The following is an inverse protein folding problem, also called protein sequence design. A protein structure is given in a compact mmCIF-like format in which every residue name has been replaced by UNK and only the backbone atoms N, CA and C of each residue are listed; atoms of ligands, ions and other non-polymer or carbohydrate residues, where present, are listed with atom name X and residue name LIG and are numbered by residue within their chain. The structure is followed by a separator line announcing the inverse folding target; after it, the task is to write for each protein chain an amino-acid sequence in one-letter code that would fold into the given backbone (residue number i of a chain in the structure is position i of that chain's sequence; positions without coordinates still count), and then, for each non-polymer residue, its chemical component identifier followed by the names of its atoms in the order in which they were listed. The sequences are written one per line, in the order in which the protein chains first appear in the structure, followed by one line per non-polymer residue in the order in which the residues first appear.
data_IF_324749799479
#
_entry.id   IF_324749799479
#
_cell.length_a   1.000
_cell.length_b   1.000
_cell.length_c   1.000
_cell.angle_alpha   90.00
_cell.angle_beta   90.00
_cell.angle_gamma   90.00
#
_symmetry.space_group_name_H-M   'P 1'
#
loop_
_entity.id
_entity.type
_entity.pdbx_description
1 polymer ?
#
# COMPACT_ATOMS: atom_id res chain seq x y z
N UNK A 1 -5.69 19.33 58.93
CA UNK A 1 -5.61 20.10 57.71
C UNK A 1 -5.54 18.18 57.45
N UNK A 2 -6.47 18.31 56.77
CA UNK A 2 -6.43 16.56 55.88
C UNK A 2 -6.77 16.65 54.35
N UNK A 3 -6.04 16.51 53.78
CA UNK A 3 -6.19 16.18 52.19
C UNK A 3 -6.79 14.94 52.07
N UNK A 4 -7.15 16.05 51.03
CA UNK A 4 -8.59 15.17 50.54
C UNK A 4 -8.10 14.35 49.14
N UNK A 5 -8.24 13.00 49.17
CA UNK A 5 -7.87 11.86 48.48
C UNK A 5 -8.95 12.09 47.17
N UNK A 6 -8.23 12.81 46.47
CA UNK A 6 -8.95 12.82 44.76
C UNK A 6 -9.10 11.32 44.56
N UNK A 7 -10.47 10.84 44.23
CA UNK A 7 -10.67 9.41 43.82
C UNK A 7 -10.63 9.71 42.55
N UNK A 8 -9.63 9.39 41.47
CA UNK A 8 -9.39 9.21 40.52
C UNK A 8 -10.36 8.16 39.75
N UNK A 9 -11.58 8.69 39.25
CA UNK A 9 -12.29 7.36 38.50
C UNK A 9 -11.36 6.99 37.37
N UNK A 10 -11.96 5.24 37.44
CA UNK A 10 -11.46 4.99 36.22
C UNK A 10 -11.66 5.49 35.16
N UNK A 11 -10.63 5.87 34.35
CA UNK A 11 -10.71 6.00 32.66
C UNK A 11 -11.68 4.72 32.07
N UNK A 12 -13.29 4.95 32.05
CA UNK A 12 -13.98 3.92 31.17
C UNK A 12 -13.06 4.38 29.74
N UNK A 13 -12.52 3.19 29.30
CA UNK A 13 -11.89 3.03 27.97
C UNK A 13 -12.99 3.42 26.90
N UNK A 14 -12.84 4.73 26.44
CA UNK A 14 -13.16 5.92 25.30
C UNK A 14 -12.23 4.92 24.00
N UNK A 15 -13.96 4.37 23.24
CA UNK A 15 -13.72 3.80 21.80
C UNK A 15 -13.47 5.27 20.95
N UNK A 16 -12.74 5.58 20.83
CA UNK A 16 -12.89 7.00 19.99
C UNK A 16 -11.63 8.19 20.36
N UNK A 17 -11.47 9.08 20.25
CA UNK A 17 -11.35 10.93 20.27
C UNK A 17 -11.98 11.68 20.83
N UNK A 18 -13.18 10.86 20.76
CA UNK A 18 -14.32 12.23 20.54
C UNK A 18 -15.35 11.63 21.58
N UNK A 19 -16.06 12.12 22.61
CA UNK A 19 -17.39 11.69 22.80
C UNK A 19 -18.81 12.21 21.96
N UNK A 20 -19.09 11.68 21.15
CA UNK A 20 -20.28 11.96 19.78
C UNK A 20 -21.71 12.66 20.88
N UNK A 21 -21.91 12.85 22.22
CA UNK A 21 -22.79 13.44 22.39
C UNK A 21 -22.20 15.06 23.32
N UNK A 22 -21.50 15.20 23.19
CA UNK A 22 -21.04 16.51 23.14
C UNK A 22 -20.42 17.32 22.55
N UNK A 23 -20.90 17.14 20.70
CA UNK A 23 -20.73 17.51 19.78
C UNK A 23 -21.42 18.66 19.73
N UNK A 24 -20.95 20.14 19.26
CA UNK A 24 -21.54 21.08 19.11
C UNK A 24 -21.89 21.99 18.27
N UNK A 25 -22.85 22.31 17.44
CA UNK A 25 -22.80 23.12 16.08
C UNK A 25 -21.39 23.83 16.00
N UNK A 26 -20.90 23.71 14.56
CA UNK A 26 -20.11 24.67 14.72
C UNK A 26 -18.38 24.32 14.92
N UNK A 27 -18.83 22.77 15.11
CA UNK A 27 -16.99 22.13 15.87
C UNK A 27 -16.42 21.86 14.43
N UNK A 28 -15.63 21.94 13.96
CA UNK A 28 -14.77 21.56 13.03
C UNK A 28 -13.98 19.79 13.54
N UNK A 29 -14.12 18.84 12.92
CA UNK A 29 -13.88 17.45 12.85
C UNK A 29 -13.11 16.99 11.70
N UNK A 30 -11.80 16.66 11.87
CA UNK A 30 -11.09 15.90 10.69
C UNK A 30 -10.65 14.42 11.22
N UNK A 31 -10.32 13.82 9.97
CA UNK A 31 -10.25 12.49 10.01
C UNK A 31 -9.64 12.14 8.49
N UNK A 32 -8.75 11.50 8.41
CA UNK A 32 -8.25 10.85 7.24
C UNK A 32 -8.64 9.69 6.93
N UNK A 33 -9.64 8.87 5.86
CA UNK A 33 -10.17 7.97 5.29
C UNK A 33 -10.14 7.55 4.21
N UNK A 34 -9.67 6.08 4.23
CA UNK A 34 -9.77 5.09 2.32
C UNK A 34 -10.67 4.61 2.37
N UNK A 35 -11.09 4.54 1.06
CA UNK A 35 -12.45 3.68 0.82
C UNK A 35 -12.04 2.90 -0.39
N UNK A 36 -12.42 1.96 -0.42
CA UNK A 36 -13.05 1.12 -1.75
C UNK A 36 -14.27 1.55 -1.99
N UNK A 37 -14.29 1.59 -3.56
CA UNK A 37 -15.86 1.50 -4.04
C UNK A 37 -16.02 0.16 -4.56
N UNK A 38 -17.53 -0.25 -3.82
CA UNK A 38 -18.50 -1.28 -4.20
C UNK A 38 -19.10 -0.72 -5.32
N UNK A 39 -20.09 -0.20 -5.29
CA UNK A 39 -21.05 0.40 -6.80
C UNK A 39 -20.80 1.47 -7.08
N UNK A 40 -21.32 2.12 -7.97
CA UNK A 40 -21.20 3.05 -9.18
C UNK A 40 -22.49 3.24 -9.12
N UNK A 41 -23.18 4.44 -9.02
CA UNK A 41 -24.72 5.21 -9.24
C UNK A 41 -24.48 6.53 -9.82
N UNK A 42 -25.56 6.95 -10.77
CA UNK A 42 -26.13 7.92 -10.83
C UNK A 42 -25.25 8.96 -10.80
N UNK A 43 -26.18 9.54 -9.15
CA UNK A 43 -25.90 10.39 -8.30
C UNK A 43 -24.57 10.15 -7.43
N UNK A 44 -24.67 8.84 -6.66
CA UNK A 44 -23.51 8.33 -5.61
C UNK A 44 -22.90 7.64 -5.84
N UNK A 45 -21.91 7.16 -5.09
CA UNK A 45 -21.00 5.84 -5.06
C UNK A 45 -20.84 5.29 -3.95
N UNK A 46 -21.05 4.01 -3.68
CA UNK A 46 -21.60 3.52 -2.26
C UNK A 46 -19.72 2.98 -2.17
N UNK A 47 -19.37 2.97 -0.86
CA UNK A 47 -18.02 2.87 -0.74
C UNK A 47 -17.92 1.88 0.63
N UNK A 48 -16.96 1.18 0.99
CA UNK A 48 -16.66 0.66 2.45
C UNK A 48 -14.99 1.44 2.74
N UNK A 49 -15.11 1.74 4.03
CA UNK A 49 -14.49 2.47 4.54
C UNK A 49 -13.73 1.66 5.34
N UNK A 50 -12.19 1.78 4.92
CA UNK A 50 -10.83 0.98 5.23
C UNK A 50 -11.07 0.35 6.89
N UNK A 51 -11.64 1.20 7.40
CA UNK A 51 -12.12 0.55 8.95
C UNK A 51 -13.44 -0.52 8.56
N UNK A 52 -13.95 -0.92 7.55
CA UNK A 52 -14.94 -1.59 7.54
C UNK A 52 -16.48 -0.88 7.54
N UNK A 53 -16.72 0.29 7.73
CA UNK A 53 -18.09 0.75 8.13
C UNK A 53 -18.84 1.04 6.21
N UNK A 54 -19.53 0.40 5.79
CA UNK A 54 -20.10 0.92 4.27
C UNK A 54 -21.05 2.10 4.40
N UNK A 55 -21.36 2.82 3.70
CA UNK A 55 -21.30 4.35 3.09
C UNK A 55 -21.81 4.46 1.63
N UNK A 56 -22.69 5.83 1.65
CA UNK A 56 -22.70 6.28 0.08
C UNK A 56 -22.31 7.84 0.19
N UNK A 57 -21.36 7.93 -0.78
CA UNK A 57 -21.00 9.19 -1.09
C UNK A 57 -21.48 9.59 -2.22
N UNK A 58 -21.76 11.48 -2.39
CA UNK A 58 -22.44 12.16 -3.25
C UNK A 58 -20.98 12.37 -4.63
N UNK A 59 -21.83 12.30 -5.40
CA UNK A 59 -20.60 12.49 -6.42
C UNK A 59 -20.02 13.67 -6.46
N UNK A 60 -20.46 14.72 -5.88
CA UNK A 60 -19.78 15.83 -5.43
C UNK A 60 -19.01 15.80 -5.20
N UNK A 61 -18.61 14.77 -3.96
CA UNK A 61 -17.41 15.20 -3.26
C UNK A 61 -16.85 14.45 -3.49
N UNK A 62 -16.92 13.29 -4.66
CA UNK A 62 -16.27 12.15 -4.79
C UNK A 62 -14.89 13.05 -6.03
N UNK A 63 -15.47 14.15 -6.40
CA UNK A 63 -14.53 15.44 -7.62
C UNK A 63 -13.46 15.78 -7.25
N UNK A 64 -13.47 15.84 -5.48
CA UNK A 64 -12.00 16.15 -4.46
C UNK A 64 -11.20 15.08 -4.16
N UNK A 65 -11.43 13.77 -4.75
CA UNK A 65 -11.27 12.59 -4.06
C UNK A 65 -9.73 11.90 -5.07
N UNK A 66 -9.21 11.90 -4.65
CA UNK A 66 -7.90 10.84 -5.31
C UNK A 66 -7.84 9.51 -5.54
N UNK A 67 -7.68 9.01 -6.61
CA UNK A 67 -7.71 7.56 -6.80
C UNK A 67 -6.64 7.36 -6.91
N UNK A 68 -6.44 5.68 -6.27
CA UNK A 68 -5.15 5.05 -6.58
C UNK A 68 -5.13 4.84 -7.84
N UNK A 69 -5.52 4.69 -8.69
CA UNK A 69 -4.62 4.18 -10.10
C UNK A 69 -5.60 4.83 -11.03
N UNK A 70 -5.93 6.00 -10.85
CA UNK A 70 -7.00 7.11 -12.07
C UNK A 70 -5.34 8.19 -12.18
N UNK A 71 -5.07 8.53 -13.72
CA UNK A 71 -3.73 9.75 -13.57
C UNK A 71 -3.90 10.06 -14.91
N UNK A 72 -3.57 11.49 -15.10
CA UNK A 72 -3.72 11.92 -16.39
C UNK A 72 -2.57 12.15 -16.96
N UNK A 73 -1.76 12.82 -15.99
CA UNK A 73 -0.36 12.79 -16.99
C UNK A 73 0.80 11.67 -16.69
N UNK A 74 1.86 11.34 -17.47
CA UNK A 74 2.89 10.59 -17.15
C UNK A 74 4.10 11.09 -17.55
N UNK A 75 5.21 10.87 -16.57
CA UNK A 75 6.13 11.26 -16.14
C UNK A 75 7.35 10.63 -15.61
N UNK A 76 8.40 10.55 -16.91
CA UNK A 76 9.34 9.72 -16.83
C UNK A 76 10.62 10.66 -15.74
N UNK A 77 10.89 10.01 -14.89
CA UNK A 77 11.98 10.43 -13.75
C UNK A 77 13.20 9.49 -13.29
N UNK A 78 14.07 10.33 -12.75
CA UNK A 78 15.22 9.80 -12.23
C UNK A 78 15.09 8.79 -10.75
N UNK A 79 15.57 7.83 -10.07
CA UNK A 79 15.44 7.25 -9.01
C UNK A 79 15.49 8.35 -7.98
N UNK A 80 16.44 9.19 -8.15
CA UNK A 80 16.36 10.78 -7.07
C UNK A 80 15.33 11.05 -7.13
N UNK A 81 14.73 11.19 -7.90
CA UNK A 81 13.38 12.37 -7.65
C UNK A 81 12.31 11.12 -7.49
N UNK A 82 12.44 10.19 -7.84
CA UNK A 82 11.14 8.95 -7.40
C UNK A 82 11.00 8.88 -5.74
N UNK A 83 12.19 8.86 -5.25
CA UNK A 83 12.54 9.00 -3.54
C UNK A 83 11.76 10.16 -2.83
N UNK A 84 12.46 11.26 -3.81
CA UNK A 84 12.00 12.47 -3.03
C UNK A 84 10.28 12.99 -3.57
N UNK A 85 9.59 12.43 -4.17
CA UNK A 85 8.34 12.02 -4.38
C UNK A 85 7.65 11.07 -3.15
N UNK A 86 8.09 9.81 -2.80
CA UNK A 86 7.75 8.81 -1.95
C UNK A 86 8.13 9.57 -0.34
N UNK A 87 9.13 10.31 -0.19
CA UNK A 87 9.26 10.67 0.98
C UNK A 87 8.38 12.08 1.66
N UNK A 88 7.66 12.20 0.13
CA UNK A 88 6.69 13.47 0.95
C UNK A 88 5.07 13.45 0.68
N UNK A 89 4.69 11.72 0.29
CA UNK A 89 3.44 11.78 0.29
C UNK A 89 2.88 11.88 1.08
N UNK A 90 3.33 10.90 2.53
CA UNK A 90 3.27 10.79 3.56
C UNK A 90 1.67 9.93 3.96
N UNK A 91 0.50 10.51 4.87
CA UNK A 91 -0.81 9.50 4.75
C UNK A 91 -1.50 9.56 3.13
N UNK A 92 -1.30 9.70 2.47
CA UNK A 92 -1.76 9.92 1.10
C UNK A 92 -1.99 8.75 0.70
N UNK A 93 -3.34 8.29 -0.17
CA UNK A 93 -3.06 7.57 -1.25
C UNK A 93 -2.34 7.37 -2.37
N UNK A 94 -1.88 6.13 -2.57
CA UNK A 94 -0.69 6.24 -3.57
C UNK A 94 -1.33 4.48 -4.32
N UNK A 95 -0.49 4.35 -5.64
CA UNK A 95 -0.43 3.03 -5.87
C UNK A 95 1.34 2.88 -6.20
N UNK A 96 2.21 2.23 -5.68
CA UNK A 96 3.45 1.94 -6.06
C UNK A 96 3.55 0.20 -6.54
N UNK A 97 4.36 0.27 -7.80
CA UNK A 97 4.92 -1.30 -8.27
C UNK A 97 6.54 -0.69 -8.02
N UNK A 98 7.28 -2.01 -7.55
CA UNK A 98 8.37 -2.27 -7.49
C UNK A 98 9.00 -3.60 -7.28
N UNK A 99 9.76 -3.83 -7.43
CA UNK A 99 10.17 -5.70 -7.65
C UNK A 99 10.70 -5.54 -5.78
N UNK A 100 9.83 -6.69 -5.50
CA UNK A 100 10.50 -7.25 -4.03
C UNK A 100 11.83 -8.29 -4.16
N UNK A 101 12.51 -8.89 -2.88
CA UNK A 101 13.28 -9.42 -3.42
C UNK A 101 12.77 -11.20 -3.43
N UNK A 102 12.63 -12.08 -4.01
CA UNK A 102 12.25 -13.24 -4.35
C UNK A 102 12.34 -14.14 -2.58
N UNK A 103 11.54 -14.84 -2.32
CA UNK A 103 11.77 -15.65 -1.35
C UNK A 103 12.14 -17.05 -1.38
N UNK A 104 13.04 -17.39 -0.63
CA UNK A 104 14.01 -18.94 -0.72
C UNK A 104 12.92 -19.94 -1.33
N UNK A 105 12.11 -19.97 -0.54
CA UNK A 105 10.54 -20.81 -0.91
C UNK A 105 10.49 -21.08 -2.25
N UNK A 106 10.26 -19.98 -3.05
CA UNK A 106 10.47 -19.76 -4.44
C UNK A 106 11.25 -19.39 -5.00
N UNK A 107 12.56 -19.39 -4.61
CA UNK A 107 13.72 -19.91 -5.42
C UNK A 107 13.89 -21.39 -5.64
N UNK A 108 13.51 -22.13 -4.90
CA UNK A 108 13.83 -23.13 -4.95
C UNK A 108 12.65 -24.10 -5.72
N UNK A 109 11.21 -23.91 -5.69
CA UNK A 109 10.37 -24.14 -6.83
C UNK A 109 10.77 -23.77 -8.05
N UNK A 110 11.20 -22.71 -8.26
CA UNK A 110 11.98 -22.00 -9.64
C UNK A 110 13.12 -23.18 -10.66
N UNK A 111 13.80 -23.42 -9.15
CA UNK A 111 14.98 -24.28 -9.51
C UNK A 111 14.63 -25.98 -9.73
N UNK A 112 13.42 -26.54 -9.01
CA UNK A 112 12.70 -27.84 -9.45
C UNK A 112 12.31 -27.97 -10.75
N UNK A 113 11.42 -26.61 -11.02
CA UNK A 113 10.96 -26.22 -12.31
C UNK A 113 11.75 -26.06 -13.55
N UNK A 114 13.10 -25.87 -13.15
CA UNK A 114 14.08 -25.13 -13.93
C UNK A 114 14.95 -26.98 -14.88
N UNK A 115 14.58 -27.84 -13.69
CA UNK A 115 15.22 -29.53 -14.13
C UNK A 115 14.64 -30.30 -14.60
N UNK A 116 13.42 -30.17 -14.52
CA UNK A 116 12.15 -31.24 -14.67
C UNK A 116 10.99 -31.06 -15.48
N UNK A 117 10.39 -31.59 -16.06
CA UNK A 117 9.22 -31.26 -16.91
C UNK A 117 8.16 -31.42 -15.70
N UNK A 118 6.39 -31.54 -16.32
CA UNK A 118 5.49 -31.35 -15.51
C UNK A 118 4.79 -32.78 -15.31
N UNK A 119 5.84 -34.15 -15.91
CA UNK A 119 5.40 -35.33 -15.63
C UNK A 119 6.83 -35.88 -14.76
N UNK A 120 7.78 -34.83 -14.47
CA UNK A 120 8.72 -35.05 -13.22
C UNK A 120 10.17 -35.57 -13.53
N UNK A 121 10.32 -36.15 -15.08
CA UNK A 121 11.31 -36.27 -15.77
C UNK A 121 12.68 -35.09 -16.15
N UNK A 122 13.61 -35.31 -15.64
CA UNK A 122 14.78 -34.35 -16.03
C UNK A 122 14.74 -33.93 -17.53
N UNK A 123 14.90 -32.69 -17.64
CA UNK A 123 14.70 -31.92 -19.06
C UNK A 123 16.35 -32.16 -19.44
N UNK A 124 16.67 -31.46 -21.06
CA UNK A 124 17.95 -31.68 -21.53
C UNK A 124 19.04 -30.79 -20.83
N UNK A 125 19.91 -31.28 -20.93
CA UNK A 125 21.26 -29.87 -20.39
C UNK A 125 20.93 -28.99 -20.91
N UNK A 126 20.83 -28.90 -22.35
CA UNK A 126 20.44 -27.51 -22.76
C UNK A 126 19.40 -26.48 -22.55
N UNK A 127 18.26 -27.25 -22.09
CA UNK A 127 16.94 -26.72 -22.09
C UNK A 127 17.09 -25.89 -19.93
N UNK A 128 18.23 -26.97 -19.62
CA UNK A 128 18.47 -27.05 -18.02
C UNK A 128 19.58 -25.81 -17.96
N UNK A 129 20.26 -25.32 -18.79
CA UNK A 129 21.19 -24.25 -18.64
C UNK A 129 20.45 -23.09 -19.39
N UNK A 130 19.52 -22.93 -19.95
CA UNK A 130 18.61 -21.84 -20.67
C UNK A 130 17.72 -21.53 -19.94
N UNK A 131 17.13 -22.54 -18.70
CA UNK A 131 16.03 -22.05 -17.89
C UNK A 131 16.79 -21.31 -16.67
N UNK A 132 17.87 -21.77 -16.30
CA UNK A 132 18.50 -21.66 -15.15
C UNK A 132 19.21 -19.93 -15.82
N UNK A 133 19.69 -20.09 -16.51
CA UNK A 133 19.83 -18.29 -17.25
C UNK A 133 18.74 -17.29 -16.99
N UNK A 134 17.89 -17.33 -17.59
CA UNK A 134 16.69 -16.91 -17.28
C UNK A 134 16.30 -17.13 -15.69
N UNK A 135 16.21 -17.75 -15.06
CA UNK A 135 16.40 -17.31 -13.38
C UNK A 135 17.19 -16.86 -12.83
N UNK A 136 18.66 -17.01 -13.05
CA UNK A 136 19.47 -16.16 -12.49
C UNK A 136 19.00 -14.56 -12.78
N UNK A 137 18.58 -14.14 -13.86
CA UNK A 137 17.83 -12.60 -14.34
C UNK A 137 16.85 -12.55 -13.61
N UNK A 138 15.58 -13.97 -13.18
CA UNK A 138 14.29 -12.87 -12.71
C UNK A 138 15.00 -12.94 -11.13
N UNK A 139 16.02 -13.69 -10.61
CA UNK A 139 16.19 -13.71 -9.27
C UNK A 139 16.71 -12.46 -9.33
N UNK A 140 17.92 -11.95 -9.96
CA UNK A 140 18.73 -10.56 -9.86
C UNK A 140 17.43 -8.94 -10.03
N UNK A 141 16.81 -9.32 -10.59
CA UNK A 141 15.67 -8.34 -10.82
C UNK A 141 14.42 -8.36 -9.84
N UNK A 142 14.39 -9.55 -8.94
CA UNK A 142 12.80 -9.53 -7.99
C UNK A 142 11.75 -10.05 -8.85
N UNK A 143 10.89 -10.06 -7.90
CA UNK A 143 9.40 -10.76 -8.48
C UNK A 143 8.84 -9.13 -8.40
N UNK A 144 7.95 -8.49 -9.82
CA UNK A 144 7.02 -7.41 -9.27
C UNK A 144 5.76 -7.35 -8.49
N UNK A 145 5.87 -6.51 -7.77
CA UNK A 145 4.46 -5.92 -7.01
C UNK A 145 3.83 -4.83 -6.95
N UNK A 146 2.52 -4.78 -7.26
CA UNK A 146 1.89 -3.95 -7.37
C UNK A 146 1.48 -3.41 -5.33
N UNK A 147 1.22 -2.28 -5.11
CA UNK A 147 0.77 -2.36 -3.97
C UNK A 147 -0.02 -0.80 -3.96
N UNK A 148 -1.20 -0.82 -3.19
CA UNK A 148 -2.61 0.28 -3.04
C UNK A 148 -1.95 0.41 -1.53
N UNK A 149 -1.86 2.15 -1.30
CA UNK A 149 -1.30 1.98 0.21
C UNK A 149 -1.15 3.63 0.46
N UNK A 150 -0.81 3.62 1.75
CA UNK A 150 -0.44 5.27 2.19
C UNK A 150 0.57 4.69 2.91
N UNK A 151 1.68 5.54 3.37
CA UNK A 151 2.86 5.30 4.56
C UNK A 151 2.73 5.17 5.95
N UNK A 152 3.18 4.26 6.39
CA UNK A 152 2.69 4.83 8.01
C UNK A 152 3.80 5.53 8.93
N UNK A 153 5.06 5.62 8.56
CA UNK A 153 6.48 6.09 8.42
C UNK A 153 7.06 6.29 7.63
N UNK A 154 7.83 7.46 7.60
CA UNK A 154 9.17 8.06 6.18
C UNK A 154 10.37 7.76 7.25
N UNK A 155 10.81 6.30 7.19
CA UNK A 155 12.24 6.19 7.33
C UNK A 155 13.21 6.38 6.34
N UNK A 156 13.42 7.53 6.19
CA UNK A 156 14.36 7.98 5.31
C UNK A 156 15.66 7.39 5.23
N UNK A 157 16.20 6.89 6.30
CA UNK A 157 17.59 6.42 6.64
C UNK A 157 18.50 5.09 5.61
N UNK A 158 17.23 4.77 5.61
CA UNK A 158 18.02 3.28 4.33
C UNK A 158 17.35 3.17 2.89
N UNK A 159 16.50 3.87 2.20
CA UNK A 159 15.78 3.91 1.26
C UNK A 159 14.84 2.79 1.13
N UNK A 160 14.14 2.48 2.25
CA UNK A 160 13.04 1.85 2.27
C UNK A 160 11.83 2.66 3.53
N UNK A 161 10.84 2.38 2.82
CA UNK A 161 9.35 3.09 3.46
C UNK A 161 8.67 1.98 3.86
N UNK A 162 7.64 1.94 4.97
CA UNK A 162 6.81 1.62 5.69
C UNK A 162 5.42 2.10 5.37
N UNK A 163 4.74 1.07 4.35
CA UNK A 163 3.32 1.23 3.95
C UNK A 163 2.62 0.40 4.69
N UNK A 164 1.19 0.77 4.87
CA UNK A 164 0.16 0.03 4.88
C UNK A 164 -0.88 -0.44 3.40
N UNK A 165 -1.05 -1.46 3.03
CA UNK A 165 -1.21 -2.22 2.11
C UNK A 165 -3.12 -2.31 1.98
N UNK A 166 -3.40 -1.75 1.46
CA UNK A 166 -5.14 -1.42 1.68
C UNK A 166 -5.96 -2.62 1.17
N UNK A 167 -4.94 -3.18 0.30
CA UNK A 167 -5.75 -4.54 -0.60
C UNK A 167 -5.81 -5.79 0.40
N UNK A 168 -4.36 -5.91 1.79
CA UNK A 168 -5.15 -6.65 3.05
C UNK A 168 -6.16 -6.38 3.78
N UNK A 169 -6.96 -7.25 3.86
CA UNK A 169 -7.80 -7.32 5.13
C UNK A 169 -7.74 -6.72 6.36
N UNK A 170 -8.35 -6.03 6.85
CA UNK A 170 -8.03 -5.84 8.45
C UNK A 170 -7.74 -6.61 9.59
N UNK A 171 -7.15 -6.56 10.66
CA UNK A 171 -6.89 -7.79 11.03
C UNK A 171 -6.05 -8.72 10.57
N UNK A 172 -5.21 -8.85 9.14
CA UNK A 172 -4.33 -9.32 8.86
C UNK A 172 -3.40 -8.30 9.13
N UNK A 173 -1.58 -8.72 8.93
CA UNK A 173 -0.52 -8.33 8.80
C UNK A 173 -0.31 -7.19 7.00
N UNK A 174 -0.55 -6.17 6.76
CA UNK A 174 -0.70 -5.32 6.13
C UNK A 174 0.29 -4.60 6.09
N UNK A 175 1.15 -4.60 6.94
CA UNK A 175 2.41 -3.99 6.79
C UNK A 175 3.80 -4.12 5.77
N UNK A 176 4.20 -3.60 4.73
CA UNK A 176 4.90 -3.51 3.70
C UNK A 176 6.12 -2.76 3.77
N UNK A 177 7.09 -3.02 3.36
CA UNK A 177 8.21 -2.36 3.03
C UNK A 177 8.58 -2.28 1.27
N UNK A 178 8.89 -0.95 1.26
CA UNK A 178 8.89 -0.53 -0.29
C UNK A 178 10.09 -0.52 -0.97
N UNK A 179 11.31 -1.15 -1.36
CA UNK A 179 12.42 -0.39 -1.29
C UNK A 179 12.90 0.35 -2.57
N UNK A 180 13.24 1.15 -2.77
CA UNK A 180 13.08 2.35 -3.01
C UNK A 180 13.91 2.30 -4.67
N UNK A 181 15.05 1.49 -4.37
CA UNK A 181 16.07 1.44 -5.17
C UNK A 181 15.25 0.65 -6.30
N UNK A 182 14.06 0.01 -6.38
CA UNK A 182 13.40 -1.53 -7.43
C UNK A 182 12.31 -0.87 -7.89
N UNK A 183 11.77 0.43 -7.33
CA UNK A 183 10.34 1.00 -7.89
C UNK A 183 10.67 1.17 -9.30
N UNK A 184 9.32 0.55 -10.14
CA UNK A 184 9.37 0.49 -11.31
C UNK A 184 8.55 2.22 -11.68
N UNK A 185 7.44 2.04 -10.73
CA UNK A 185 6.57 3.67 -11.32
C UNK A 185 5.45 3.47 -9.99
N UNK A 186 5.08 5.03 -9.75
CA UNK A 186 4.00 5.31 -8.55
C UNK A 186 3.20 6.32 -9.33
N UNK A 187 2.13 5.92 -9.16
CA UNK A 187 0.62 7.23 -8.93
C UNK A 187 -0.15 7.38 -8.16
N UNK A 188 0.35 8.94 -8.02
CA UNK A 188 0.04 9.55 -6.89
C UNK A 188 -0.57 11.22 -7.49
N UNK A 189 -1.58 11.86 -6.77
CA UNK A 189 -2.14 12.98 -7.50
C UNK A 189 -2.53 13.11 -9.02
N UNK A 190 -2.94 12.13 -9.41
CA UNK A 190 -3.37 11.98 -10.61
C UNK A 190 -2.02 12.39 -11.75
N UNK A 191 -0.96 12.23 -11.26
CA UNK A 191 0.39 11.93 -12.18
C UNK A 191 0.96 10.13 -11.76
N UNK A 192 1.29 9.51 -12.93
CA UNK A 192 2.48 8.45 -13.23
C UNK A 192 3.32 8.85 -13.08
N UNK A 193 4.23 8.12 -12.09
CA UNK A 193 5.74 8.77 -12.49
C UNK A 193 6.44 7.04 -12.78
N UNK A 194 6.82 7.11 -13.90
CA UNK A 194 8.02 6.34 -14.54
C UNK A 194 9.31 6.02 -13.75
N UNK A 195 10.14 5.65 -13.62
CA UNK A 195 11.50 5.35 -13.26
C UNK A 195 12.18 5.36 -14.49
N UNK A 196 13.18 5.89 -14.96
CA UNK A 196 13.53 5.92 -15.95
C UNK A 196 15.22 5.08 -15.75
#
# INVERSE_FOLDING_TARGET
MTEQNLSQKPLIRQRGNLNVNQIQVGEYLAEIQYYKVIKVNPKTIKVISDKGIESTIDKDLVWEMYSASQYHIEKYITRTEINHVLANIGQQIFTVNFNKQVKPTDIKNKLLTAIKDEEGKPLTYEDIEKNLQKISKDLNKGEERTLIGYLLEINNEMGRSSAIDLEIERGKNRLRQIDHRTINYLIFKNTKYIVK
#
